data_IF_654490286866
#
_entry.id   IF_654490286866
#
_cell.length_a   1.000
_cell.length_b   1.000
_cell.length_c   1.000
_cell.angle_alpha   90.00
_cell.angle_beta   90.00
_cell.angle_gamma   90.00
#
_symmetry.space_group_name_H-M   'P 1'
#
loop_
_entity.id
_entity.type
_entity.pdbx_description
1 polymer ?
#
# COMPACT_ATOMS: atom_id res chain seq x y z
N UNK A 1 4.66 -3.99 -34.22
CA UNK A 1 3.80 -4.64 -32.69
C UNK A 1 2.98 -5.97 -33.10
N UNK A 2 2.84 -7.30 -32.70
CA UNK A 2 2.12 -8.35 -32.88
C UNK A 2 0.76 -8.09 -32.10
N UNK A 3 -0.27 -7.56 -32.21
CA UNK A 3 -1.40 -7.03 -31.23
C UNK A 3 -2.47 -8.75 -31.22
N UNK A 4 -1.47 -9.63 -30.99
CA UNK A 4 -2.12 -10.54 -30.50
C UNK A 4 -2.71 -10.56 -29.53
N UNK A 5 -2.26 -9.99 -28.82
CA UNK A 5 -2.37 -9.83 -27.41
C UNK A 5 -4.44 -9.45 -26.84
N UNK A 6 -4.83 -8.80 -28.08
CA UNK A 6 -6.45 -8.55 -27.55
C UNK A 6 -6.96 -9.33 -28.83
N UNK A 7 -6.42 -10.30 -29.52
CA UNK A 7 -7.37 -11.51 -30.28
C UNK A 7 -7.66 -12.55 -29.39
N UNK A 8 -9.16 -12.60 -28.88
CA UNK A 8 -9.56 -13.18 -28.51
C UNK A 8 -9.90 -14.56 -28.75
N UNK A 9 -10.01 -16.02 -28.81
CA UNK A 9 -10.60 -16.76 -29.40
C UNK A 9 -11.79 -16.53 -29.48
N UNK A 10 -12.86 -17.76 -30.07
CA UNK A 10 -14.18 -17.39 -30.13
C UNK A 10 -14.55 -18.11 -28.42
N UNK A 11 -14.42 -18.56 -27.86
CA UNK A 11 -14.86 -19.08 -26.47
C UNK A 11 -13.69 -18.31 -25.48
N UNK A 12 -13.19 -17.77 -25.47
CA UNK A 12 -11.98 -17.23 -24.64
C UNK A 12 -12.73 -16.16 -23.78
N UNK A 13 -12.72 -15.86 -22.23
CA UNK A 13 -12.93 -14.46 -21.93
C UNK A 13 -11.97 -13.97 -21.68
N UNK A 14 -12.11 -12.34 -21.57
CA UNK A 14 -10.90 -11.02 -21.89
C UNK A 14 -9.80 -11.61 -20.52
N UNK A 15 -10.17 -12.13 -19.48
CA UNK A 15 -9.03 -12.53 -18.37
C UNK A 15 -8.62 -13.84 -18.50
N UNK A 16 -8.54 -15.07 -19.89
CA UNK A 16 -8.12 -15.87 -19.80
C UNK A 16 -6.09 -15.98 -20.72
N UNK A 17 -6.28 -14.31 -21.50
CA UNK A 17 -5.42 -13.82 -21.76
C UNK A 17 -4.13 -13.58 -20.78
N UNK A 18 -4.65 -13.69 -19.61
CA UNK A 18 -3.72 -12.83 -18.95
C UNK A 18 -2.64 -13.75 -17.77
N UNK A 19 -1.32 -13.63 -18.51
CA UNK A 19 -0.54 -14.62 -17.97
C UNK A 19 -0.07 -14.97 -16.93
N UNK A 20 -0.22 -16.38 -16.37
CA UNK A 20 0.22 -16.35 -15.09
C UNK A 20 1.01 -15.55 -14.12
N UNK A 21 2.42 -14.69 -14.84
CA UNK A 21 3.57 -14.50 -14.25
C UNK A 21 2.83 -13.24 -14.29
N UNK A 22 1.87 -12.55 -14.68
CA UNK A 22 1.07 -10.91 -14.71
C UNK A 22 0.71 -10.98 -13.59
N UNK A 23 0.05 -12.17 -13.41
CA UNK A 23 -1.82 -12.22 -12.41
C UNK A 23 -2.52 -10.91 -13.06
N UNK A 24 -3.34 -10.63 -12.04
CA UNK A 24 -4.44 -9.38 -12.78
C UNK A 24 -3.84 -7.95 -12.34
N UNK A 25 -2.69 -8.17 -12.15
CA UNK A 25 -1.46 -6.29 -12.04
C UNK A 25 -1.97 -5.93 -13.16
N UNK A 26 -1.52 -7.03 -14.40
CA UNK A 26 -1.59 -6.24 -15.54
C UNK A 26 -2.90 -5.55 -16.19
N UNK A 27 -4.31 -5.38 -15.93
CA UNK A 27 -5.52 -5.15 -16.06
C UNK A 27 -4.90 -3.23 -15.53
N UNK A 28 -4.48 -3.08 -14.66
CA UNK A 28 -3.93 -1.62 -14.91
C UNK A 28 -2.54 -1.05 -15.20
N UNK A 29 -2.73 0.33 -15.69
CA UNK A 29 -1.78 1.05 -16.71
C UNK A 29 -0.93 1.35 -15.71
N UNK A 30 -1.07 1.89 -14.50
CA UNK A 30 -0.89 2.25 -13.31
C UNK A 30 -1.26 2.25 -11.76
N UNK A 31 -0.28 2.10 -11.16
CA UNK A 31 -0.36 1.65 -9.48
C UNK A 31 0.29 2.43 -9.18
N UNK A 32 -0.17 3.14 -7.81
CA UNK A 32 0.32 4.21 -6.91
C UNK A 32 0.49 2.96 -5.58
N UNK A 33 2.14 3.42 -4.78
CA UNK A 33 2.18 2.90 -3.91
C UNK A 33 2.80 3.68 -2.73
N UNK A 34 1.95 3.44 -1.49
CA UNK A 34 2.38 3.86 -0.50
C UNK A 34 2.55 2.75 0.57
N UNK A 35 3.85 3.20 1.29
CA UNK A 35 4.82 1.90 1.93
C UNK A 35 5.52 2.41 3.07
N UNK A 36 6.40 1.77 3.45
CA UNK A 36 7.40 2.06 4.35
C UNK A 36 8.67 1.51 3.93
N UNK A 37 9.77 1.41 4.29
CA UNK A 37 11.16 0.85 4.28
C UNK A 37 10.92 -0.61 3.25
N UNK A 38 10.09 -1.40 3.50
CA UNK A 38 9.61 -2.59 2.63
C UNK A 38 9.51 -2.20 0.91
N UNK A 39 8.71 -1.06 0.80
CA UNK A 39 8.36 -1.00 -0.08
C UNK A 39 8.99 0.46 -0.87
N UNK A 40 10.26 1.14 -0.22
CA UNK A 40 10.86 2.12 -0.67
C UNK A 40 12.54 1.46 -1.44
N UNK A 41 12.35 -0.39 -0.86
CA UNK A 41 13.29 -0.96 -0.86
C UNK A 41 15.04 -0.64 -0.17
N UNK A 42 14.68 -0.16 1.51
CA UNK A 42 15.28 0.53 2.22
C UNK A 42 16.78 -0.50 1.97
N UNK A 43 17.73 0.13 2.23
CA UNK A 43 19.01 -0.79 2.08
C UNK A 43 20.01 -0.12 3.43
N UNK A 44 20.29 -0.95 4.70
CA UNK A 44 21.00 -0.80 5.51
C UNK A 44 22.71 -0.90 5.22
N UNK A 45 23.40 0.37 5.41
CA UNK A 45 25.08 0.35 4.58
C UNK A 45 25.43 0.89 6.19
N UNK A 46 26.82 0.70 6.43
CA UNK A 46 27.85 1.48 7.17
C UNK A 46 28.69 2.37 6.84
N UNK A 47 28.96 3.65 6.87
CA UNK A 47 29.84 5.05 6.72
C UNK A 47 31.11 4.57 7.17
N UNK A 48 32.02 5.66 6.58
CA UNK A 48 33.49 5.37 6.99
C UNK A 48 34.00 5.87 8.81
N UNK A 49 32.60 5.81 9.66
CA UNK A 49 33.23 5.48 10.74
C UNK A 49 32.19 4.66 11.46
N UNK A 50 32.06 3.50 10.69
CA UNK A 50 30.79 2.39 11.30
C UNK A 50 29.66 2.63 11.31
N UNK A 51 29.01 4.15 11.60
CA UNK A 51 27.53 4.50 11.39
C UNK A 51 26.67 3.89 10.46
N UNK A 52 25.39 3.67 10.91
CA UNK A 52 24.54 2.96 9.97
C UNK A 52 23.99 3.95 9.25
N UNK A 53 23.73 3.80 8.31
CA UNK A 53 22.72 4.76 6.72
C UNK A 53 22.01 3.75 6.40
N UNK A 54 20.89 4.38 6.60
CA UNK A 54 19.51 3.78 5.44
C UNK A 54 19.69 4.34 4.53
N UNK A 55 19.31 4.07 3.10
CA UNK A 55 18.76 4.68 1.75
C UNK A 55 17.66 3.92 1.28
N UNK A 56 16.98 4.80 0.74
CA UNK A 56 15.50 4.27 -0.30
C UNK A 56 16.31 3.48 -1.71
N UNK A 57 16.21 2.59 -2.07
CA UNK A 57 16.39 2.15 -3.20
C UNK A 57 15.33 1.43 -4.46
N UNK A 58 14.57 2.16 -4.38
CA UNK A 58 13.56 2.59 -5.38
C UNK A 58 13.65 1.20 -6.74
N UNK A 59 14.85 1.09 -7.07
CA UNK A 59 14.90 0.33 -8.24
C UNK A 59 14.73 -1.09 -8.03
N UNK A 60 15.42 -1.52 -6.67
CA UNK A 60 15.56 -2.44 -5.96
C UNK A 60 14.04 -2.93 -5.26
N UNK A 61 13.10 -2.42 -4.98
CA UNK A 61 12.25 -2.46 -4.08
C UNK A 61 11.19 -3.43 -5.28
N UNK A 62 10.66 -4.21 -4.09
CA UNK A 62 9.23 -4.92 -4.78
C UNK A 62 8.45 -4.36 -5.46
N UNK A 63 7.90 -3.18 -5.81
CA UNK A 63 6.96 -1.93 -6.67
C UNK A 63 8.48 -2.23 -7.90
N UNK A 64 9.32 -1.88 -8.18
CA UNK A 64 10.05 -1.97 -9.55
C UNK A 64 10.19 -3.36 -9.51
N UNK A 65 10.00 -4.20 -9.12
CA UNK A 65 10.46 -6.40 -9.50
C UNK A 65 9.25 -5.64 -10.57
N UNK A 66 7.93 -5.98 -9.47
CA UNK A 66 6.37 -6.04 -10.51
C UNK A 66 6.65 -5.41 -11.30
N UNK A 67 6.87 -4.14 -11.30
CA UNK A 67 6.78 -3.14 -12.56
C UNK A 67 7.65 -3.68 -13.66
N UNK A 68 8.45 -4.40 -13.84
CA UNK A 68 9.84 -5.27 -14.79
C UNK A 68 9.08 -6.40 -15.14
N UNK A 69 7.98 -7.61 -14.40
CA UNK A 69 7.19 -8.78 -14.42
C UNK A 69 5.96 -8.36 -15.22
N UNK A 70 5.23 -7.02 -14.69
CA UNK A 70 4.04 -6.81 -15.36
C UNK A 70 3.45 -6.15 -16.19
N UNK A 71 5.06 -5.23 -17.01
CA UNK A 71 4.50 -4.23 -17.31
C UNK A 71 3.68 -2.65 -16.99
N UNK A 72 3.24 -2.56 -15.86
CA UNK A 72 2.13 -1.95 -15.26
C UNK A 72 3.10 -1.02 -14.33
N UNK A 73 3.08 0.46 -14.45
CA UNK A 73 3.78 1.21 -13.91
C UNK A 73 3.54 1.48 -12.13
N UNK A 74 4.44 1.20 -11.62
CA UNK A 74 4.68 1.22 -10.32
C UNK A 74 5.04 2.78 -9.67
N UNK A 75 3.84 3.48 -9.43
CA UNK A 75 4.31 5.14 -9.18
C UNK A 75 4.64 4.71 -7.55
N UNK A 76 6.17 4.64 -7.08
CA UNK A 76 6.55 4.49 -5.44
C UNK A 76 6.71 5.41 -4.86
N UNK A 77 5.95 5.92 -3.79
CA UNK A 77 5.85 7.11 -3.02
C UNK A 77 5.95 6.78 -1.27
N UNK A 78 6.56 5.33 -1.73
CA UNK A 78 6.82 4.86 -0.10
C UNK A 78 8.23 5.54 0.52
N UNK A 79 8.84 5.43 1.93
CA UNK A 79 9.84 5.84 2.10
C UNK A 79 10.32 4.89 3.40
N UNK A 80 11.77 4.81 3.75
CA UNK A 80 12.22 4.01 4.59
C UNK A 80 11.56 5.24 6.44
N UNK A 81 11.13 4.33 7.43
CA UNK A 81 10.50 4.58 8.64
C UNK A 81 9.30 5.45 8.14
N UNK A 82 8.64 5.11 7.51
CA UNK A 82 7.34 6.05 6.91
C UNK A 82 5.91 5.47 7.98
N UNK A 83 5.28 6.16 8.64
CA UNK A 83 3.81 5.84 9.48
C UNK A 83 2.92 6.47 8.77
N UNK A 84 1.55 5.80 8.50
CA UNK A 84 0.30 6.51 8.32
C UNK A 84 0.13 8.16 8.69
N UNK A 85 0.22 8.60 10.03
CA UNK A 85 0.24 9.54 11.03
C UNK A 85 1.34 10.22 10.15
N UNK A 86 2.58 10.12 9.27
CA UNK A 86 3.15 11.23 9.04
C UNK A 86 2.95 11.25 7.45
N UNK A 87 3.03 10.20 6.72
CA UNK A 87 2.51 10.60 5.56
C UNK A 87 1.07 10.95 5.03
N UNK A 88 -0.01 11.45 6.09
CA UNK A 88 -0.77 12.07 5.76
C UNK A 88 -0.47 13.46 6.22
N UNK A 89 -0.07 13.47 7.23
CA UNK A 89 0.14 14.80 7.93
C UNK A 89 1.12 15.73 7.43
N UNK A 90 1.92 15.40 6.54
CA UNK A 90 3.07 16.10 6.21
C UNK A 90 3.77 15.53 4.77
N UNK A 91 4.20 14.21 4.70
CA UNK A 91 5.25 13.96 3.89
C UNK A 91 4.29 13.89 2.26
N UNK A 92 3.18 12.98 1.99
CA UNK A 92 2.20 13.18 1.06
C UNK A 92 1.99 14.50 0.23
N UNK A 93 1.67 15.82 1.10
CA UNK A 93 1.72 17.19 0.30
C UNK A 93 3.30 17.75 0.22
N UNK A 94 4.02 17.45 1.21
CA UNK A 94 5.37 17.97 0.82
C UNK A 94 6.16 17.29 -0.71
N UNK A 95 5.57 16.04 -0.97
CA UNK A 95 6.46 15.68 -2.16
C UNK A 95 5.43 15.36 -3.28
N UNK A 96 3.84 16.38 -3.34
CA UNK A 96 2.66 16.12 -4.60
C UNK A 96 2.83 14.70 -4.81
N UNK A 97 2.61 13.91 -3.55
CA UNK A 97 1.93 12.07 -4.07
C UNK A 97 0.55 12.06 -3.79
N UNK A 98 -0.28 12.95 -3.96
CA UNK A 98 -1.38 12.71 -4.31
C UNK A 98 -1.76 12.79 -5.63
N UNK A 99 -1.79 11.73 -5.95
CA UNK A 99 -1.74 11.82 -7.68
C UNK A 99 -2.43 10.64 -8.33
N UNK A 100 -3.32 10.56 -9.53
CA UNK A 100 -3.66 9.93 -10.30
C UNK A 100 -3.31 8.50 -10.86
N UNK A 101 -3.95 7.87 -10.25
CA UNK A 101 -3.43 6.43 -10.36
C UNK A 101 -4.91 4.94 -10.64
N UNK A 102 -5.04 4.48 -11.50
CA UNK A 102 -6.19 3.32 -11.50
C UNK A 102 -6.53 2.48 -10.41
N UNK A 103 -5.42 2.09 -9.52
CA UNK A 103 -5.13 1.28 -8.54
C UNK A 103 -4.04 2.21 -7.48
N UNK A 104 -4.32 1.58 -6.06
CA UNK A 104 -3.07 2.03 -5.73
C UNK A 104 -2.90 0.72 -4.19
N UNK A 105 -2.02 0.51 -3.67
CA UNK A 105 -1.39 -0.10 -2.82
C UNK A 105 -1.01 0.60 -1.72
N UNK A 106 -1.19 0.11 -0.40
CA UNK A 106 -0.76 0.76 0.95
C UNK A 106 -0.40 -0.17 2.02
N UNK A 107 0.75 -0.20 2.13
CA UNK A 107 1.23 -1.23 2.88
C UNK A 107 2.39 -0.34 4.13
N UNK A 108 1.29 0.07 5.00
CA UNK A 108 1.83 0.60 5.75
C UNK A 108 0.97 0.32 7.46
N UNK A 109 1.95 0.52 8.42
CA UNK A 109 1.55 -0.14 9.72
C UNK A 109 2.37 -0.20 10.79
N UNK A 110 3.47 -1.25 10.61
CA UNK A 110 5.05 -1.66 10.99
C UNK A 110 5.08 -0.46 11.92
N UNK A 111 5.56 0.76 11.30
CA UNK A 111 6.56 1.83 12.09
C UNK A 111 5.74 2.27 12.91
N UNK A 112 3.98 2.39 12.63
CA UNK A 112 2.87 2.63 13.79
C UNK A 112 3.03 2.40 14.69
N UNK A 113 3.21 0.63 14.42
CA UNK A 113 2.61 -0.19 15.45
C UNK A 113 3.80 0.14 17.10
N UNK A 114 5.10 -0.42 16.06
CA UNK A 114 6.08 -1.91 16.64
C UNK A 114 7.91 -0.71 16.79
N UNK A 115 7.64 0.62 15.57
CA UNK A 115 8.81 1.56 16.00
C UNK A 115 8.52 3.03 16.94
N UNK A 116 7.63 3.32 16.37
CA UNK A 116 7.24 4.92 16.87
C UNK A 116 6.04 4.51 18.20
N UNK A 117 5.34 3.73 18.08
CA UNK A 117 4.77 3.29 19.45
C UNK A 117 3.37 4.34 19.00
N UNK A 118 3.02 4.73 18.11
CA UNK A 118 1.56 5.34 17.85
C UNK A 118 0.22 4.69 18.46
N UNK A 119 -0.59 5.45 18.73
CA UNK A 119 -1.61 5.17 19.48
C UNK A 119 -1.85 4.28 17.88
N UNK A 120 -3.20 3.28 17.66
CA UNK A 120 -3.58 2.04 16.78
C UNK A 120 -5.14 2.44 16.65
N UNK A 121 -5.32 2.97 17.73
CA UNK A 121 -7.24 3.08 17.63
C UNK A 121 -8.02 1.86 16.98
N UNK A 122 -9.06 1.63 16.22
CA UNK A 122 -9.88 1.35 15.46
C UNK A 122 -10.81 1.96 14.45
N UNK A 123 -11.55 0.80 13.79
CA UNK A 123 -12.10 1.82 12.93
C UNK A 123 -13.04 2.20 13.07
N UNK A 124 -13.41 2.01 14.64
CA UNK A 124 -14.41 3.93 14.98
C UNK A 124 -13.94 4.57 14.86
N UNK A 125 -12.91 5.11 14.89
CA UNK A 125 -11.86 6.56 14.80
C UNK A 125 -11.85 6.75 12.93
N UNK A 126 -12.46 5.80 12.14
CA UNK A 126 -12.68 6.64 10.51
C UNK A 126 -14.26 7.09 10.61
N UNK A 127 -14.13 8.32 9.78
CA UNK A 127 -15.22 8.30 9.39
C UNK A 127 -15.27 8.85 8.24
N UNK A 128 -16.02 8.26 7.28
CA UNK A 128 -15.56 8.23 5.65
C UNK A 128 -16.26 9.97 5.40
N UNK A 129 -17.45 9.88 5.70
CA UNK A 129 -18.63 11.42 5.76
C UNK A 129 -17.30 12.64 5.40
N UNK A 130 -16.65 12.70 6.94
CA UNK A 130 -16.07 13.92 7.01
C UNK A 130 -14.43 13.42 7.50
N UNK A 131 -13.82 12.84 6.99
CA UNK A 131 -12.39 12.25 7.20
C UNK A 131 -11.71 13.62 8.01
N UNK A 132 -11.99 14.86 7.93
CA UNK A 132 -10.82 15.67 9.26
C UNK A 132 -11.36 15.36 10.14
N UNK A 133 -13.09 14.61 10.87
CA UNK A 133 -12.75 14.29 12.22
C UNK A 133 -11.98 13.03 12.77
N UNK A 134 -11.87 12.54 11.84
CA UNK A 134 -11.26 11.28 12.19
C UNK A 134 -9.86 11.15 13.22
N UNK A 135 -9.72 10.54 14.09
CA UNK A 135 -8.86 10.39 15.25
C UNK A 135 -7.39 10.49 15.11
N UNK A 136 -6.56 10.95 15.36
CA UNK A 136 -5.04 10.69 15.26
C UNK A 136 -4.31 9.78 15.71
N UNK A 137 -5.24 8.44 15.25
CA UNK A 137 -4.58 6.96 15.14
C UNK A 137 -4.06 6.35 14.26
N UNK A 138 -3.45 5.38 14.02
CA UNK A 138 -3.36 4.48 13.05
C UNK A 138 -4.19 4.60 12.07
N UNK A 139 -5.60 3.94 12.41
CA UNK A 139 -6.56 3.91 11.78
C UNK A 139 -7.44 5.40 11.18
N UNK A 140 -7.36 5.60 12.30
CA UNK A 140 -7.87 7.21 11.62
C UNK A 140 -7.51 7.85 10.73
N UNK A 141 -5.82 7.74 10.75
CA UNK A 141 -4.77 8.49 9.55
C UNK A 141 -5.22 7.49 8.29
N UNK A 142 -4.84 6.20 8.68
CA UNK A 142 -5.38 4.95 6.84
C UNK A 142 -6.78 5.45 6.68
N UNK A 143 -7.81 5.46 7.37
CA UNK A 143 -9.05 6.19 6.77
C UNK A 143 -9.15 7.84 6.03
N UNK A 144 -8.06 8.76 6.85
CA UNK A 144 -7.75 9.87 5.60
C UNK A 144 -7.12 9.53 4.57
N UNK A 145 -6.38 8.91 4.53
CA UNK A 145 -5.49 8.42 3.21
C UNK A 145 -6.57 7.82 2.29
N UNK A 146 -7.26 6.58 2.63
CA UNK A 146 -8.59 6.21 1.69
C UNK A 146 -9.43 7.33 1.30
N UNK A 147 -9.51 8.33 2.04
CA UNK A 147 -10.66 9.07 1.36
C UNK A 147 -9.84 10.34 0.52
N UNK A 148 -9.09 10.44 1.38
CA UNK A 148 -7.90 11.13 0.02
C UNK A 148 -7.52 10.91 -1.79
N UNK A 149 -7.49 9.51 -1.38
CA UNK A 149 -7.50 8.66 -2.63
C UNK A 149 -8.51 8.56 -3.48
N UNK A 150 -9.97 8.43 -2.82
CA UNK A 150 -11.08 7.99 -3.36
C UNK A 150 -11.57 9.48 -3.94
N UNK A 151 -11.03 10.20 -3.48
CA UNK A 151 -11.43 12.01 -3.80
C UNK A 151 -10.21 12.83 -4.92
N UNK A 152 -9.69 11.93 -5.08
CA UNK A 152 -8.72 11.58 -6.05
C UNK A 152 -9.51 11.14 -7.74
N UNK A 153 -9.66 10.18 -7.23
CA UNK A 153 -10.47 8.73 -8.23
C UNK A 153 -11.15 7.69 -7.44
N UNK A 154 -12.60 8.52 -7.32
CA UNK A 154 -13.81 7.73 -6.77
C UNK A 154 -13.50 5.54 -7.19
N UNK A 155 -13.69 5.75 -8.33
CA UNK A 155 -12.88 4.22 -8.63
C UNK A 155 -12.11 4.06 -8.64
N UNK A 156 -10.69 4.14 -8.11
CA UNK A 156 -9.66 3.51 -7.98
C UNK A 156 -9.89 2.76 -7.37
N UNK A 157 -8.82 1.01 -7.64
CA UNK A 157 -8.97 0.00 -6.74
C UNK A 157 -7.50 0.22 -5.93
N UNK A 158 -8.28 0.10 -4.01
CA UNK A 158 -7.46 0.07 -3.28
C UNK A 158 -7.16 -1.25 -3.12
N UNK A 159 -5.77 -1.18 -2.97
CA UNK A 159 -5.16 -2.67 -1.86
C UNK A 159 -4.64 -2.38 -0.67
N UNK A 160 -5.12 -2.79 0.89
CA UNK A 160 -4.43 -2.26 2.05
C UNK A 160 -3.69 -3.39 2.26
N UNK A 161 -2.06 -4.06 2.86
CA UNK A 161 -1.89 -4.87 2.90
C UNK A 161 -1.28 -4.52 4.33
N UNK A 162 -1.93 -5.89 5.47
CA UNK A 162 -1.48 -6.51 6.73
C UNK A 162 -0.16 -6.34 6.75
N UNK A 163 0.43 -5.86 7.70
CA UNK A 163 1.43 -6.09 8.18
C UNK A 163 2.05 -8.03 8.45
N UNK A 164 3.27 -8.27 7.97
CA UNK A 164 3.64 -9.86 8.10
C UNK A 164 3.73 -10.24 9.65
N UNK A 165 2.92 -11.42 9.71
CA UNK A 165 3.58 -12.34 11.33
C UNK A 165 5.25 -11.85 11.50
N UNK A 166 5.43 -11.52 12.28
CA UNK A 166 6.67 -11.56 13.20
C UNK A 166 7.73 -12.61 14.30
N UNK A 167 6.42 -13.39 14.52
CA UNK A 167 6.34 -14.12 15.62
C UNK A 167 5.74 -13.69 16.83
N UNK A 168 5.34 -14.53 18.29
CA UNK A 168 4.33 -14.26 18.77
C UNK A 168 4.14 -13.57 19.88
N UNK A 169 5.63 -12.63 19.99
CA UNK A 169 5.28 -11.45 20.96
C UNK A 169 4.28 -10.10 20.52
N UNK A 170 4.28 -10.09 18.47
CA UNK A 170 3.83 -9.28 17.87
C UNK A 170 2.57 -9.61 17.16
N UNK A 171 2.47 -10.93 16.71
CA UNK A 171 1.05 -11.56 16.33
C UNK A 171 -0.05 -11.57 16.62
N UNK A 172 -0.15 -11.40 18.06
CA UNK A 172 -1.18 -10.98 18.27
C UNK A 172 -1.75 -9.42 18.00
N UNK A 173 -0.78 -8.31 17.61
CA UNK A 173 -1.33 -7.29 17.41
C UNK A 173 -0.89 -7.19 15.91
N UNK A 174 -0.37 -7.78 15.30
CA UNK A 174 -0.51 -8.00 14.15
C UNK A 174 -1.70 -8.44 13.23
N UNK A 175 -2.63 -9.47 14.02
CA UNK A 175 -3.76 -10.03 14.11
C UNK A 175 -4.85 -8.97 14.19
N UNK A 176 -4.69 -8.62 15.36
CA UNK A 176 -5.68 -7.45 15.82
C UNK A 176 -5.96 -6.04 14.17
N UNK A 177 -4.52 -5.75 14.13
CA UNK A 177 -4.61 -4.88 12.74
C UNK A 177 -5.31 -4.85 12.06
N UNK A 178 -5.10 -6.55 11.65
CA UNK A 178 -5.68 -7.02 9.89
C UNK A 178 -6.91 -7.34 10.07
N UNK A 179 -8.01 -7.28 11.67
CA UNK A 179 -8.70 -7.85 11.49
C UNK A 179 -9.94 -6.27 11.81
N UNK A 180 -8.69 -5.13 12.38
CA UNK A 180 -9.80 -3.81 11.78
C UNK A 180 -9.22 -3.14 10.74
N UNK A 181 -8.45 -4.02 9.94
CA UNK A 181 -7.97 -3.06 8.26
C UNK A 181 -9.24 -3.98 7.49
N UNK A 182 -9.42 -5.26 7.76
CA UNK A 182 -10.87 -5.65 6.75
C UNK A 182 -11.99 -4.89 7.16
N UNK A 183 -12.18 -4.36 8.07
CA UNK A 183 -13.44 -3.58 8.66
C UNK A 183 -13.49 -2.44 7.87
N UNK A 184 -11.67 -1.08 7.89
CA UNK A 184 -11.73 -0.19 7.21
C UNK A 184 -12.28 -0.66 5.87
N UNK A 185 -11.23 -1.94 5.06
CA UNK A 185 -11.78 -1.69 3.55
C UNK A 185 -13.69 -1.67 3.33
N UNK A 186 -14.03 -2.44 4.03
CA UNK A 186 -15.73 -3.12 4.14
C UNK A 186 -16.49 -1.66 4.03
N UNK A 187 -15.68 -0.49 4.54
CA UNK A 187 -16.32 1.20 4.61
C UNK A 187 -16.59 1.90 3.23
N UNK A 188 -15.22 1.26 2.38
CA UNK A 188 -14.95 1.89 0.98
C UNK A 188 -15.45 0.98 -0.28
N UNK A 189 -16.02 1.80 -1.02
CA UNK A 189 -16.28 1.02 -2.26
C UNK A 189 -15.13 0.58 -3.18
N UNK A 190 -14.63 -0.74 -3.83
CA UNK A 190 -12.96 -0.66 -4.48
C UNK A 190 -11.92 -1.09 -3.78
N UNK A 191 -12.16 -1.11 -2.34
CA UNK A 191 -10.55 -1.44 -1.44
C UNK A 191 -11.12 -2.90 -0.89
N UNK A 192 -9.85 -3.29 -0.93
CA UNK A 192 -9.73 -4.69 -0.50
C UNK A 192 -8.41 -4.91 0.34
N UNK A 193 -9.15 -6.19 1.38
CA UNK A 193 -7.87 -6.58 2.20
C UNK A 193 -6.71 -7.77 1.68
N UNK A 194 -5.49 -7.27 1.45
CA UNK A 194 -4.05 -8.11 1.44
C UNK A 194 -3.61 -8.83 2.41
N UNK A 195 -4.22 -9.93 3.06
CA UNK A 195 -3.92 -10.70 3.77
C UNK A 195 -2.79 -11.38 4.09
N UNK A 196 -1.75 -10.99 5.12
CA UNK A 196 -0.46 -11.13 4.64
C UNK A 196 -0.24 -12.13 6.14
N UNK A 197 -1.38 -12.33 6.95
CA UNK A 197 -1.72 -12.94 7.74
C UNK A 197 -1.86 -14.42 7.88
N UNK A 198 -2.36 -14.34 6.66
CA UNK A 198 -2.93 -15.74 5.96
C UNK A 198 -1.95 -16.82 5.92
N UNK A 199 -0.93 -16.37 5.41
CA UNK A 199 0.43 -17.32 5.02
C UNK A 199 1.32 -17.32 5.72
#
# INVERSE_FOLDING_TARGET
>A
MDNKWFELGANEQPLDIIKETCGFAGIFKQIGVIGDSLASGEFESHDENGSIVYTDMYEYSWPAVLERITGTKYNNYSRGGMTAREYMQSWADANGFWKWNQAYIIALGNNDSFVCGHPLGSVKDVNAECPRDNADTFFGNMGKIVCKLKTIEPNARIFVVTPQLRGEACDKDIRYIASELAKLCDMFDFTYLLDMTAH
#
